data_IF_679256686480
#
_entry.id   IF_679256686480
#
_cell.length_a   1.000
_cell.length_b   1.000
_cell.length_c   1.000
_cell.angle_alpha   90.00
_cell.angle_beta   90.00
_cell.angle_gamma   90.00
#
_symmetry.space_group_name_H-M   'P 1'
#
loop_
_entity.id
_entity.type
_entity.pdbx_description
1 polymer ?
#
# COMPACT_ATOMS: atom_id res chain seq x y z
N UNK A 1 -37.95 3.45 5.10
CA UNK A 1 -36.67 3.21 4.76
C UNK A 1 -36.28 4.92 4.92
N UNK A 2 -35.03 5.00 5.21
CA UNK A 2 -34.15 6.28 5.33
C UNK A 2 -34.10 7.18 4.50
N UNK A 3 -34.28 8.63 3.99
CA UNK A 3 -34.08 9.42 2.99
C UNK A 3 -32.50 8.85 2.39
N UNK A 4 -32.67 9.47 1.42
CA UNK A 4 -31.48 8.86 0.74
C UNK A 4 -30.49 9.94 0.86
N UNK A 5 -28.92 9.87 1.42
CA UNK A 5 -28.00 10.79 1.91
C UNK A 5 -27.50 11.64 0.76
N UNK A 6 -28.28 12.99 1.07
CA UNK A 6 -27.87 14.12 0.29
C UNK A 6 -26.03 14.81 0.56
N UNK A 7 -26.14 14.86 1.46
CA UNK A 7 -24.07 15.24 2.58
C UNK A 7 -23.50 14.14 2.46
N UNK A 8 -22.33 14.09 2.10
CA UNK A 8 -21.77 13.13 2.70
C UNK A 8 -20.30 14.41 3.09
N UNK A 9 -20.28 14.36 4.10
CA UNK A 9 -18.56 14.60 4.97
C UNK A 9 -17.59 13.79 5.34
N UNK A 10 -16.27 14.01 4.20
CA UNK A 10 -15.00 13.17 4.34
C UNK A 10 -13.83 14.03 5.16
N UNK A 11 -13.39 13.17 6.32
CA UNK A 11 -12.13 13.57 6.93
C UNK A 11 -10.71 13.48 6.48
N UNK A 12 -10.32 13.78 5.59
CA UNK A 12 -8.93 13.57 5.76
C UNK A 12 -9.08 13.74 3.56
N UNK A 13 -7.71 15.00 2.95
CA UNK A 13 -7.88 15.14 1.30
C UNK A 13 -6.55 14.02 0.88
N UNK A 14 -6.65 12.72 1.46
CA UNK A 14 -5.34 11.78 1.29
C UNK A 14 -6.27 11.04 0.00
N UNK A 15 -5.10 10.18 -0.55
CA UNK A 15 -5.33 9.32 -2.00
C UNK A 15 -7.00 8.25 -1.15
N UNK A 16 -6.81 8.09 -0.53
CA UNK A 16 -8.37 7.40 -0.51
C UNK A 16 -9.78 8.40 -0.18
N UNK A 17 -9.03 9.28 0.74
CA UNK A 17 -10.68 10.43 0.96
C UNK A 17 -11.27 10.92 -0.73
N UNK A 18 -10.02 11.42 -1.51
CA UNK A 18 -10.07 11.88 -2.56
C UNK A 18 -10.72 10.83 -3.75
N UNK A 19 -10.17 9.61 -3.34
CA UNK A 19 -10.77 8.97 -4.30
C UNK A 19 -12.59 8.22 -3.71
N UNK A 20 -12.89 7.98 -2.83
CA UNK A 20 -13.95 8.28 -2.18
C UNK A 20 -14.92 9.28 -2.76
N UNK A 21 -14.63 10.55 -2.75
CA UNK A 21 -15.42 11.38 -3.29
C UNK A 21 -15.78 11.78 -4.47
N UNK A 22 -14.76 11.27 -5.25
CA UNK A 22 -14.85 11.00 -6.95
C UNK A 22 -16.37 10.09 -6.93
N UNK A 23 -15.92 9.09 -6.15
CA UNK A 23 -17.43 7.72 -6.19
C UNK A 23 -18.78 8.56 -6.03
N UNK A 24 -18.36 9.02 -4.91
CA UNK A 24 -19.63 9.84 -3.94
C UNK A 24 -20.46 10.99 -4.72
N UNK A 25 -19.49 11.79 -5.68
CA UNK A 25 -20.10 12.28 -6.07
C UNK A 25 -20.73 11.83 -7.57
N UNK A 26 -20.40 10.98 -8.15
CA UNK A 26 -20.81 10.33 -9.34
C UNK A 26 -22.60 9.53 -9.06
N UNK A 27 -22.81 9.06 -7.48
CA UNK A 27 -23.94 8.75 -6.88
C UNK A 27 -24.59 9.86 -6.71
N UNK A 28 -24.41 11.23 -7.05
CA UNK A 28 -24.93 12.82 -6.43
C UNK A 28 -25.16 12.83 -5.52
N UNK A 29 -24.17 12.38 -4.58
CA UNK A 29 -24.06 13.25 -3.16
C UNK A 29 -23.43 14.61 -3.55
N UNK A 30 -23.48 15.51 -2.45
CA UNK A 30 -22.84 16.78 -2.06
C UNK A 30 -21.93 16.56 -1.22
N UNK A 31 -20.26 16.16 -1.65
CA UNK A 31 -19.43 15.93 -0.50
C UNK A 31 -18.34 17.39 0.01
N UNK A 32 -18.25 17.20 0.99
CA UNK A 32 -17.42 18.08 1.49
C UNK A 32 -15.84 17.09 1.76
N UNK A 33 -14.82 18.07 1.56
CA UNK A 33 -13.56 17.17 2.35
C UNK A 33 -12.78 18.22 3.25
N UNK A 34 -12.89 17.33 4.42
CA UNK A 34 -11.91 18.63 5.26
C UNK A 34 -10.77 18.05 5.35
N UNK A 35 -9.69 18.50 5.44
CA UNK A 35 -8.15 18.07 5.19
C UNK A 35 -7.39 19.59 6.04
N UNK A 36 -6.62 18.81 6.93
CA UNK A 36 -6.00 19.72 8.19
C UNK A 36 -4.64 20.25 7.54
N UNK A 37 -4.09 19.95 6.71
CA UNK A 37 -2.80 21.00 5.76
C UNK A 37 -3.54 21.84 5.02
N UNK A 38 -2.62 22.48 4.31
CA UNK A 38 -2.75 23.65 3.40
C UNK A 38 -2.59 22.62 2.34
N UNK A 39 -3.50 23.52 1.26
CA UNK A 39 -3.69 23.06 -0.12
C UNK A 39 -2.15 22.22 -1.00
N UNK A 40 -1.24 21.27 -1.06
CA UNK A 40 -0.55 20.79 -1.33
C UNK A 40 -0.15 21.32 -2.97
N UNK A 41 -1.70 22.02 -3.41
CA UNK A 41 -0.96 22.34 -5.08
C UNK A 41 -0.89 23.58 -5.28
N UNK A 42 -0.99 24.43 -4.30
CA UNK A 42 -0.78 25.96 -4.06
C UNK A 42 0.37 26.24 -3.20
N UNK A 43 0.45 25.48 -2.17
CA UNK A 43 2.01 25.63 -1.38
C UNK A 43 2.96 25.17 -1.85
N UNK A 44 3.93 25.92 -2.21
CA UNK A 44 5.63 25.78 -2.06
C UNK A 44 5.87 24.96 -0.53
N UNK A 45 5.53 23.69 0.10
CA UNK A 45 5.78 22.78 0.99
C UNK A 45 6.83 22.39 0.02
N UNK A 46 7.74 23.14 0.36
CA UNK A 46 9.43 22.36 -0.52
C UNK A 46 8.93 20.52 0.03
N UNK A 47 8.79 20.52 -1.51
CA UNK A 47 8.04 19.09 -2.09
C UNK A 47 8.50 17.82 -0.99
N UNK A 48 7.21 17.72 -0.08
CA UNK A 48 7.82 16.82 1.19
C UNK A 48 8.11 15.26 0.23
N UNK A 49 9.04 14.98 0.41
CA UNK A 49 9.77 13.81 -1.02
C UNK A 49 8.69 12.36 0.06
N UNK A 50 8.19 12.00 -0.89
CA UNK A 50 7.09 11.51 -0.12
C UNK A 50 7.16 10.20 -1.02
N UNK A 51 7.79 8.92 -0.35
CA UNK A 51 7.83 7.80 -1.09
C UNK A 51 6.66 7.43 -1.68
N UNK A 52 7.71 6.52 -2.94
CA UNK A 52 6.61 6.16 -4.56
C UNK A 52 5.65 5.20 -4.06
N UNK A 53 4.71 4.66 -4.55
CA UNK A 53 3.78 3.74 -4.10
C UNK A 53 3.63 2.86 -5.74
N UNK A 54 3.50 1.72 -5.35
CA UNK A 54 3.44 1.12 -6.28
C UNK A 54 1.75 0.60 -6.73
N UNK A 55 1.41 0.89 -7.68
CA UNK A 55 -0.16 0.79 -7.96
C UNK A 55 0.04 -0.38 -8.60
N UNK A 56 -1.09 -1.38 -8.03
CA UNK A 56 -1.34 -2.55 -8.82
C UNK A 56 -2.98 -2.61 -9.24
N UNK A 57 -3.61 -3.65 -9.92
CA UNK A 57 -4.76 -4.41 -10.26
C UNK A 57 -5.85 -4.36 -9.53
N UNK A 58 -5.92 -3.81 -8.12
CA UNK A 58 -6.59 -3.62 -7.36
C UNK A 58 -6.58 -2.00 -6.99
N UNK A 59 -5.75 -1.36 -7.53
CA UNK A 59 -5.79 0.40 -7.70
C UNK A 59 -6.06 0.92 -8.64
N UNK A 60 -5.87 0.01 -10.01
CA UNK A 60 -6.07 -0.10 -11.09
C UNK A 60 -7.89 -0.02 -11.24
N UNK A 61 -8.82 -1.16 -10.75
CA UNK A 61 -9.89 -1.25 -11.32
C UNK A 61 -10.90 -0.52 -10.04
N UNK A 62 -10.26 0.36 -9.12
CA UNK A 62 -10.83 0.94 -8.48
C UNK A 62 -10.93 2.49 -9.34
N UNK A 63 -9.80 2.98 -10.02
CA UNK A 63 -9.75 4.53 -10.75
C UNK A 63 -9.98 4.06 -12.57
N UNK A 64 -10.15 2.97 -12.70
CA UNK A 64 -11.21 2.60 -13.98
C UNK A 64 -12.76 2.63 -13.91
N UNK A 65 -13.49 1.84 -12.82
CA UNK A 65 -14.38 2.26 -12.08
C UNK A 65 -15.49 3.56 -12.39
N UNK A 66 -14.71 4.12 -12.15
CA UNK A 66 -14.98 5.95 -12.12
C UNK A 66 -14.42 6.27 -13.94
N UNK A 67 -13.91 6.09 -14.19
CA UNK A 67 -13.34 6.39 -15.81
C UNK A 67 -12.15 7.52 -15.69
N UNK A 68 -11.62 7.22 -14.44
CA UNK A 68 -10.06 8.34 -14.60
C UNK A 68 -8.59 7.58 -14.45
N UNK A 69 -9.15 5.93 -14.94
CA UNK A 69 -7.47 5.10 -15.52
C UNK A 69 -6.86 6.15 -16.31
N UNK A 70 -6.90 6.64 -17.48
CA UNK A 70 -6.29 7.12 -18.25
C UNK A 70 -5.96 8.22 -17.93
N UNK A 71 -6.15 9.44 -17.02
CA UNK A 71 -5.28 9.99 -16.73
C UNK A 71 -4.12 9.86 -15.31
N UNK A 72 -4.49 8.99 -14.95
CA UNK A 72 -3.65 8.51 -13.79
C UNK A 72 -2.44 7.51 -14.89
N UNK A 73 -2.52 7.17 -15.61
CA UNK A 73 -1.54 6.72 -16.03
C UNK A 73 -0.06 7.79 -16.63
N UNK A 74 -1.29 8.71 -17.19
CA UNK A 74 0.07 9.51 -17.37
C UNK A 74 0.66 10.30 -16.12
N UNK A 75 0.90 9.94 -14.83
CA UNK A 75 1.62 9.97 -14.05
C UNK A 75 2.47 8.69 -13.45
N UNK A 76 2.13 7.55 -13.55
CA UNK A 76 2.74 6.39 -13.36
C UNK A 76 3.76 6.11 -14.16
N UNK A 77 4.78 5.00 -14.14
CA UNK A 77 5.23 4.34 -14.63
C UNK A 77 5.50 2.74 -14.96
N UNK A 78 5.40 2.32 -15.37
CA UNK A 78 5.02 0.65 -15.30
C UNK A 78 6.77 0.23 -15.03
N UNK A 79 6.25 -0.92 -13.66
CA UNK A 79 7.57 -1.88 -14.20
C UNK A 79 6.73 -3.33 -14.02
N UNK A 80 7.77 -3.90 -15.14
CA UNK A 80 7.54 -5.32 -15.53
C UNK A 80 8.24 -6.03 -14.34
N UNK A 81 9.05 -5.95 -13.87
CA UNK A 81 9.90 -6.85 -13.39
C UNK A 81 10.78 -6.29 -11.54
N UNK A 82 11.57 -7.06 -11.00
CA UNK A 82 12.39 -6.81 -10.08
C UNK A 82 13.55 -6.86 -10.89
N UNK A 83 14.76 -5.75 -10.33
CA UNK A 83 16.15 -5.84 -10.45
C UNK A 83 16.41 -6.14 -9.14
N UNK A 84 17.59 -7.12 -8.71
CA UNK A 84 18.21 -7.25 -7.51
C UNK A 84 19.83 -6.53 -7.76
N UNK A 85 19.94 -6.66 -6.94
CA UNK A 85 21.54 -6.07 -6.86
C UNK A 85 22.28 -6.72 -5.27
N UNK A 86 22.96 -7.32 -5.71
CA UNK A 86 23.90 -8.05 -5.37
C UNK A 86 25.06 -6.70 -4.83
N UNK A 87 25.84 -7.58 -3.49
CA UNK A 87 27.17 -6.53 -2.94
C UNK A 87 28.08 -6.03 -3.57
N UNK A 88 28.55 -7.11 -4.79
CA UNK A 88 29.44 -6.84 -5.75
C UNK A 88 28.93 -6.10 -7.03
N UNK A 89 27.40 -5.53 -7.12
CA UNK A 89 26.83 -4.93 -8.04
C UNK A 89 26.28 -5.88 -9.41
N UNK A 90 26.19 -6.99 -8.87
CA UNK A 90 25.65 -7.84 -9.81
C UNK A 90 24.48 -7.85 -10.24
N UNK A 91 23.44 -7.75 -11.22
CA UNK A 91 22.28 -7.56 -11.82
C UNK A 91 21.56 -8.99 -11.82
N UNK A 92 20.35 -9.17 -11.04
CA UNK A 92 19.33 -10.25 -11.64
C UNK A 92 18.07 -10.11 -11.73
N UNK A 93 17.09 -10.17 -12.65
CA UNK A 93 16.19 -9.96 -12.68
C UNK A 93 15.22 -10.90 -12.75
N UNK A 94 13.90 -10.78 -12.25
CA UNK A 94 12.61 -11.22 -12.06
C UNK A 94 11.83 -10.55 -12.32
N UNK A 95 10.73 -11.14 -13.72
CA UNK A 95 9.56 -10.82 -13.79
C UNK A 95 8.55 -11.22 -12.90
N UNK A 96 7.62 -10.15 -12.76
CA UNK A 96 6.50 -10.34 -12.13
C UNK A 96 5.58 -10.97 -12.27
N UNK A 97 5.22 -11.68 -13.33
CA UNK A 97 4.16 -12.64 -14.00
C UNK A 97 4.51 -13.05 -15.68
N UNK A 98 2.79 -12.93 -16.53
CA UNK A 98 3.32 -12.51 -17.19
C UNK A 98 3.55 -11.75 -18.16
N UNK A 99 3.64 -11.50 -19.50
CA UNK A 99 4.12 -10.80 -20.47
C UNK A 99 3.07 -9.62 -20.30
N UNK A 100 4.03 -8.49 -20.01
CA UNK A 100 2.30 -7.29 -20.24
C UNK A 100 2.36 -6.75 -18.44
N UNK A 101 2.48 -8.10 -17.47
CA UNK A 101 2.35 -7.67 -16.39
C UNK A 101 2.91 -7.14 -15.48
N UNK A 102 2.37 -5.59 -14.83
CA UNK A 102 3.40 -4.98 -14.20
C UNK A 102 2.65 -4.11 -13.36
N UNK A 103 3.36 -3.64 -12.05
CA UNK A 103 3.13 -2.58 -11.29
C UNK A 103 3.27 -1.45 -11.45
N UNK A 104 2.64 -0.18 -11.15
CA UNK A 104 3.26 1.20 -11.43
C UNK A 104 4.17 1.68 -10.60
N UNK A 105 5.11 2.52 -10.81
CA UNK A 105 5.34 3.29 -9.67
C UNK A 105 4.69 4.94 -10.28
N UNK A 106 4.33 4.99 -8.60
CA UNK A 106 3.65 6.56 -8.97
C UNK A 106 3.70 7.47 -7.51
N UNK A 107 4.19 8.70 -8.01
CA UNK A 107 4.53 9.84 -6.42
C UNK A 107 3.05 9.68 -5.84
N UNK A 108 3.58 9.52 -4.98
CA UNK A 108 2.13 9.76 -3.59
C UNK A 108 1.56 11.18 -3.54
N UNK A 109 2.66 12.11 -4.07
CA UNK A 109 2.15 13.39 -3.90
C UNK A 109 1.30 13.71 -5.22
N UNK A 110 2.29 13.19 -6.27
CA UNK A 110 1.66 13.62 -7.17
C UNK A 110 0.25 12.91 -7.70
N UNK A 111 0.35 11.69 -7.31
CA UNK A 111 -1.23 11.04 -7.81
C UNK A 111 -2.07 11.85 -6.55
N UNK A 112 -1.91 11.90 -5.09
CA UNK A 112 -3.16 13.02 -4.46
C UNK A 112 -3.08 14.65 -4.94
N UNK A 113 -2.26 14.99 -5.72
CA UNK A 113 -3.01 16.37 -6.30
C UNK A 113 -3.53 15.99 -7.66
N UNK A 114 -3.80 14.69 -7.89
CA UNK A 114 -4.20 14.38 -9.30
C UNK A 114 -5.53 14.44 -8.96
N UNK A 115 -5.91 13.22 -7.93
CA UNK A 115 -6.98 13.10 -7.63
C UNK A 115 -8.10 14.37 -6.65
N UNK A 116 -7.26 15.08 -5.85
CA UNK A 116 -7.49 16.29 -5.72
C UNK A 116 -8.48 17.62 -6.67
N UNK A 117 -7.71 17.44 -7.78
CA UNK A 117 -8.09 18.25 -8.96
C UNK A 117 -9.30 17.61 -9.77
N UNK A 118 -9.50 15.74 -9.83
CA UNK A 118 -10.46 15.71 -10.38
C UNK A 118 -11.75 15.94 -9.88
N UNK A 119 -11.76 16.03 -8.42
CA UNK A 119 -12.66 15.59 -7.20
C UNK A 119 -12.85 17.31 -7.22
N UNK A 120 -12.08 18.31 -6.93
CA UNK A 120 -12.59 19.77 -7.26
C UNK A 120 -13.25 20.33 -8.85
N UNK A 121 -13.24 19.77 -9.92
CA UNK A 121 -13.78 19.66 -11.01
C UNK A 121 -15.18 18.89 -11.15
N UNK A 122 -15.52 18.37 -9.60
CA UNK A 122 -16.86 17.99 -9.92
C UNK A 122 -17.78 18.82 -9.36
N UNK A 123 -19.05 19.39 -9.69
CA UNK A 123 -20.01 20.25 -9.38
C UNK A 123 -20.35 20.23 -7.39
N UNK A 124 -20.62 19.51 -7.62
CA UNK A 124 -20.74 18.49 -6.21
C UNK A 124 -19.63 18.19 -4.91
N UNK A 125 -18.19 18.52 -5.28
CA UNK A 125 -17.66 18.62 -4.15
C UNK A 125 -16.87 20.14 -3.58
N UNK A 126 -17.16 19.71 -2.72
CA UNK A 126 -16.00 20.96 -1.93
C UNK A 126 -15.15 20.46 -1.11
N UNK A 127 -13.79 21.10 -1.93
CA UNK A 127 -12.24 21.39 -0.35
C UNK A 127 -12.21 21.96 0.56
N UNK A 128 -12.19 21.62 2.00
CA UNK A 128 -11.74 22.68 2.64
C UNK A 128 -10.48 22.43 2.83
N UNK A 129 -9.19 23.17 2.90
CA UNK A 129 -8.00 22.82 3.60
C UNK A 129 -8.19 23.92 4.98
N UNK A 130 -6.54 23.20 5.72
CA UNK A 130 -6.53 24.09 7.27
C UNK A 130 -7.63 23.59 8.43
N UNK A 131 -8.20 22.30 7.72
CA UNK A 131 -8.83 22.04 8.60
C UNK A 131 -9.13 20.64 9.47
N UNK A 132 -7.99 20.77 10.75
CA UNK A 132 -7.98 19.72 11.75
C UNK A 132 -9.37 19.38 12.46
N UNK A 133 -9.47 18.12 12.49
CA UNK A 133 -10.72 17.53 13.14
C UNK A 133 -9.97 18.09 14.80
N UNK A 134 -10.65 18.81 15.58
CA UNK A 134 -10.76 18.80 17.02
C UNK A 134 -11.19 18.08 18.11
N UNK A 135 -12.57 17.72 17.10
CA UNK A 135 -13.48 16.45 18.06
C UNK A 135 -14.78 16.40 16.98
N UNK A 136 -15.51 15.07 17.34
CA UNK A 136 -16.38 14.18 16.75
C UNK A 136 -17.43 14.30 18.10
N UNK A 137 -18.53 14.61 18.11
CA UNK A 137 -20.09 14.27 18.64
C UNK A 137 -20.87 13.03 17.84
N UNK A 138 -20.32 11.81 18.28
CA UNK A 138 -21.11 10.67 17.69
C UNK A 138 -22.23 10.86 18.03
N UNK A 139 -23.24 11.64 18.98
CA UNK A 139 -24.76 11.34 19.14
C UNK A 139 -25.17 12.15 18.20
N UNK A 140 -24.59 13.30 18.47
CA UNK A 140 -25.51 14.46 17.30
C UNK A 140 -24.69 14.67 16.20
N UNK A 141 -23.68 14.01 15.67
CA UNK A 141 -23.05 13.61 14.45
C UNK A 141 -22.30 15.26 14.28
N UNK A 142 -22.06 15.68 15.00
CA UNK A 142 -21.05 17.00 14.99
C UNK A 142 -19.73 16.96 14.67
N UNK A 143 -19.34 17.79 14.06
CA UNK A 143 -17.41 17.75 13.98
C UNK A 143 -17.29 19.03 14.07
N UNK A 144 -15.86 19.45 14.92
CA UNK A 144 -15.46 20.54 15.11
C UNK A 144 -14.19 20.24 14.72
N UNK A 145 -13.74 21.49 14.05
CA UNK A 145 -12.77 22.00 13.08
C UNK A 145 -11.90 22.95 13.58
N UNK A 146 -10.73 23.19 13.64
CA UNK A 146 -9.60 23.43 14.57
C UNK A 146 -8.84 24.28 12.82
N UNK A 147 -8.61 25.44 12.90
CA UNK A 147 -8.16 25.84 11.83
C UNK A 147 -6.23 25.99 12.95
N UNK A 148 -4.92 25.15 12.02
CA UNK A 148 -3.87 25.45 12.79
C UNK A 148 -3.16 26.97 12.53
N UNK A 149 -3.65 27.45 11.69
CA UNK A 149 -2.98 29.09 11.06
C UNK A 149 -3.60 29.73 12.12
N UNK A 150 -4.69 30.31 11.81
CA UNK A 150 -5.28 31.26 12.74
C UNK A 150 -6.38 30.81 13.87
N UNK A 151 -5.93 29.61 14.45
CA UNK A 151 -6.83 28.87 16.13
C UNK A 151 -8.44 29.22 16.04
N UNK A 152 -8.65 29.49 14.95
CA UNK A 152 -10.57 29.69 14.74
C UNK A 152 -10.58 28.15 14.79
N UNK A 153 -12.22 28.14 15.48
CA UNK A 153 -12.62 26.74 15.41
C UNK A 153 -13.80 26.86 14.52
N UNK A 154 -14.52 26.12 13.92
CA UNK A 154 -15.80 25.63 13.52
C UNK A 154 -16.56 24.34 13.42
N UNK A 155 -17.54 24.75 13.60
CA UNK A 155 -18.53 22.90 13.88
C UNK A 155 -19.43 23.22 12.53
N UNK A 156 -19.57 21.63 12.21
CA UNK A 156 -19.79 21.24 11.08
C UNK A 156 -21.09 20.00 11.78
N UNK A 157 -22.30 19.83 10.99
CA UNK A 157 -23.09 19.25 10.97
C UNK A 157 -23.16 18.54 9.77
N UNK A 158 -23.16 16.80 10.15
CA UNK A 158 -23.01 16.23 8.75
C UNK A 158 -24.56 15.31 9.23
N UNK A 159 -24.98 14.58 7.77
CA UNK A 159 -25.46 13.36 7.63
C UNK A 159 -24.56 12.17 7.96
N UNK A 160 -23.48 11.64 6.82
CA UNK A 160 -22.79 10.58 7.06
C UNK A 160 -21.14 11.23 7.29
N UNK A 161 -20.34 10.81 7.77
CA UNK A 161 -19.22 10.66 8.05
C UNK A 161 -18.20 10.00 7.61
N UNK A 162 -17.12 9.78 6.64
CA UNK A 162 -16.48 9.30 6.53
C UNK A 162 -14.90 9.48 6.96
N UNK A 163 -14.78 9.07 8.01
CA UNK A 163 -13.25 8.91 8.49
C UNK A 163 -11.74 8.35 7.28
N UNK A 164 -11.34 8.98 6.59
CA UNK A 164 -10.02 8.74 5.59
C UNK A 164 -8.65 9.55 5.99
N UNK A 165 -8.68 9.77 7.20
CA UNK A 165 -7.77 10.73 8.27
C UNK A 165 -6.19 10.13 8.05
N UNK A 166 -6.24 8.72 7.71
CA UNK A 166 -4.74 8.08 7.83
C UNK A 166 -5.09 6.72 9.15
N UNK A 167 -3.43 6.80 9.16
CA UNK A 167 -3.25 6.10 10.24
C UNK A 167 -3.13 6.90 11.58
N UNK A 168 -3.26 7.92 11.97
CA UNK A 168 -3.47 8.38 12.92
C UNK A 168 -4.66 9.79 13.15
N UNK A 169 -5.68 8.43 13.05
CA UNK A 169 -7.16 8.85 12.24
C UNK A 169 -7.86 9.70 13.50
N UNK A 170 -8.38 10.78 13.43
CA UNK A 170 -9.36 11.25 15.01
C UNK A 170 -10.30 10.82 14.72
N UNK A 171 -10.76 10.60 13.62
CA UNK A 171 -12.37 9.86 13.44
C UNK A 171 -12.34 8.73 14.24
N UNK A 172 -11.05 7.71 14.20
CA UNK A 172 -11.02 6.62 14.70
C UNK A 172 -11.04 6.90 16.12
N UNK A 173 -10.19 7.91 16.34
CA UNK A 173 -9.68 8.03 17.97
C UNK A 173 -11.82 8.86 18.89
N UNK A 174 -12.49 9.29 18.09
CA UNK A 174 -13.82 9.72 18.50
C UNK A 174 -14.55 8.06 18.76
N UNK A 175 -14.45 7.38 17.74
CA UNK A 175 -14.67 5.72 17.93
C UNK A 175 -14.55 5.11 19.24
N UNK A 176 -12.97 5.30 19.42
CA UNK A 176 -12.49 4.57 20.56
C UNK A 176 -13.18 4.52 21.92
N UNK A 177 -13.43 6.02 21.92
CA UNK A 177 -14.61 6.33 23.42
C UNK A 177 -16.00 5.42 23.40
N UNK A 178 -16.21 4.68 22.19
CA UNK A 178 -17.41 3.53 22.00
C UNK A 178 -17.14 2.48 23.06
N UNK A 179 -18.61 1.93 23.50
CA UNK A 179 -17.98 -0.02 24.22
C UNK A 179 -17.74 -0.48 23.03
N UNK A 180 -17.04 -1.57 23.53
CA UNK A 180 -16.43 -2.66 22.83
C UNK A 180 -15.41 -2.59 21.29
N UNK A 181 -14.72 -1.22 21.07
CA UNK A 181 -13.82 -0.91 20.27
C UNK A 181 -12.68 -1.71 20.61
N UNK A 182 -12.33 -2.61 19.33
CA UNK A 182 -11.12 -3.26 19.16
C UNK A 182 -9.89 -2.62 18.51
N UNK A 183 -8.99 -2.11 19.40
CA UNK A 183 -7.69 -0.85 18.62
C UNK A 183 -6.03 -1.99 18.95
N UNK A 184 -5.50 -2.15 17.67
CA UNK A 184 -3.87 -2.64 18.35
C UNK A 184 -3.66 -1.58 16.91
N UNK A 185 -2.35 -1.21 17.62
CA UNK A 185 -1.31 -0.24 16.43
C UNK A 185 0.12 -0.79 17.28
N UNK A 186 0.51 -1.57 16.12
CA UNK A 186 2.38 -2.12 16.17
C UNK A 186 3.14 -1.28 15.28
N UNK A 187 4.17 -1.36 16.09
CA UNK A 187 5.35 -0.72 15.35
C UNK A 187 6.36 -1.99 15.21
N UNK A 188 6.98 -2.08 13.52
CA UNK A 188 8.54 -2.60 13.34
C UNK A 188 9.38 -2.24 14.35
N UNK A 189 10.53 -2.91 14.52
CA UNK A 189 11.50 -2.51 14.90
C UNK A 189 12.54 -1.50 14.06
N UNK A 190 11.93 -1.23 13.05
CA UNK A 190 12.60 -0.48 11.54
C UNK A 190 11.63 0.54 11.44
N UNK A 191 12.58 1.72 10.69
CA UNK A 191 12.14 2.85 9.88
C UNK A 191 12.28 2.68 8.96
N UNK A 192 11.86 3.63 7.87
CA UNK A 192 12.15 3.99 6.64
C UNK A 192 12.91 5.43 6.40
N UNK A 193 13.44 5.66 5.76
CA UNK A 193 13.99 7.03 4.95
C UNK A 193 14.20 7.25 3.43
N UNK A 194 13.74 8.48 3.39
CA UNK A 194 13.69 8.31 1.75
C UNK A 194 15.01 9.00 1.41
N UNK A 195 15.70 8.23 0.09
CA UNK A 195 16.89 9.04 -0.62
C UNK A 195 16.58 9.10 -1.69
N UNK A 196 17.67 9.88 -3.20
CA UNK A 196 17.37 10.00 -4.64
C UNK A 196 18.75 9.46 -4.94
N UNK A 197 18.28 8.36 -6.13
CA UNK A 197 18.72 8.42 -7.27
C UNK A 197 18.54 9.29 -8.26
N UNK A 198 19.55 10.40 -8.35
CA UNK A 198 19.54 11.61 -9.38
C UNK A 198 19.20 11.25 -10.67
N UNK A 199 18.61 12.15 -11.97
CA UNK A 199 18.60 12.19 -13.15
C UNK A 199 20.17 11.94 -13.63
N UNK A 200 19.94 11.14 -14.42
CA UNK A 200 21.31 10.89 -15.79
C UNK A 200 21.15 12.49 -16.56
N UNK A 201 21.78 12.34 -17.42
CA UNK A 201 22.01 13.94 -18.59
C UNK A 201 21.35 14.21 -19.06
N UNK A 202 20.48 15.15 -19.22
CA UNK A 202 19.23 15.47 -20.31
C UNK A 202 17.82 14.61 -19.63
N UNK A 203 17.50 14.58 -18.00
CA UNK A 203 16.66 13.57 -17.45
C UNK A 203 16.47 12.47 -17.68
N UNK A 204 17.79 11.67 -18.21
CA UNK A 204 17.66 10.43 -18.55
C UNK A 204 17.34 9.59 -17.31
N UNK A 205 17.00 7.66 -16.78
CA UNK A 205 17.38 7.45 -16.21
C UNK A 205 18.47 6.34 -16.18
N UNK A 206 19.33 6.36 -14.54
CA UNK A 206 20.69 6.21 -14.81
C UNK A 206 20.20 4.41 -14.59
N UNK A 207 18.82 4.13 -14.06
CA UNK A 207 18.79 2.47 -13.86
C UNK A 207 18.21 1.91 -14.75
N UNK A 208 17.69 0.95 -14.89
CA UNK A 208 16.30 0.71 -15.47
C UNK A 208 15.41 1.00 -15.28
N UNK A 209 14.46 1.82 -15.87
CA UNK A 209 13.34 2.57 -15.93
C UNK A 209 12.08 1.66 -15.75
N UNK A 210 11.66 0.77 -15.97
CA UNK A 210 11.11 -0.07 -16.25
C UNK A 210 10.97 -1.17 -15.18
N UNK A 211 11.78 -1.13 -13.97
CA UNK A 211 12.05 -2.27 -12.90
C UNK A 211 12.13 -1.15 -11.69
N UNK A 212 11.66 -2.24 -10.85
CA UNK A 212 11.63 -2.06 -9.58
C UNK A 212 13.16 -2.47 -8.88
N UNK A 213 13.97 -1.39 -8.48
CA UNK A 213 15.35 -2.12 -7.91
C UNK A 213 15.09 -2.37 -6.22
N UNK A 214 15.89 -3.47 -6.11
CA UNK A 214 15.97 -3.88 -4.21
C UNK A 214 17.71 -4.24 -4.46
N UNK A 215 17.75 -3.71 -3.50
CA UNK A 215 19.19 -4.44 -2.86
C UNK A 215 19.20 -4.41 -1.48
N UNK A 216 18.76 -5.65 -1.43
CA UNK A 216 18.44 -6.89 -0.08
C UNK A 216 20.18 -7.00 0.14
N UNK A 217 20.02 -6.93 1.92
CA UNK A 217 21.08 -6.77 3.14
C UNK A 217 20.76 -7.83 4.07
N UNK A 218 20.37 -9.00 3.70
CA UNK A 218 19.92 -9.80 4.96
C UNK A 218 18.93 -8.71 6.04
N UNK A 219 19.74 -8.25 6.89
CA UNK A 219 18.24 -7.54 8.05
C UNK A 219 18.09 -6.22 7.48
N UNK A 220 18.23 -5.73 6.30
CA UNK A 220 17.83 -4.37 5.81
C UNK A 220 17.49 -4.50 4.49
N UNK A 221 17.28 -3.71 3.47
CA UNK A 221 17.16 -3.06 2.58
C UNK A 221 17.15 -1.50 1.75
N UNK A 222 17.17 -1.24 0.18
CA UNK A 222 17.01 -0.52 0.02
C UNK A 222 16.11 -0.90 -1.25
N UNK A 223 15.15 0.05 -1.70
CA UNK A 223 14.49 -0.09 -2.80
C UNK A 223 14.62 1.20 -3.43
N UNK A 224 14.41 0.97 -5.04
CA UNK A 224 14.14 2.47 -5.49
C UNK A 224 13.10 2.03 -6.93
N UNK A 225 12.39 3.13 -6.85
CA UNK A 225 10.97 3.57 -8.07
C UNK A 225 10.99 4.53 -8.78
N UNK A 226 11.46 4.37 -10.35
CA UNK A 226 11.33 5.59 -11.07
C UNK A 226 10.13 6.39 -10.94
N UNK A 227 10.77 8.01 -10.81
CA UNK A 227 10.42 8.99 -11.24
C UNK A 227 10.16 9.39 -12.98
N UNK A 228 9.25 10.23 -13.35
CA UNK A 228 8.91 11.34 -14.47
C UNK A 228 10.33 11.70 -15.39
N UNK A 229 10.64 12.68 -14.01
CA UNK A 229 11.91 13.46 -13.92
C UNK A 229 13.37 12.46 -14.23
N UNK A 230 13.31 10.97 -14.81
CA UNK A 230 14.48 10.51 -14.52
C UNK A 230 14.91 10.09 -13.82
N UNK A 231 14.41 10.17 -12.47
CA UNK A 231 15.54 10.15 -11.28
C UNK A 231 14.68 9.07 -10.60
N UNK A 232 15.11 8.42 -9.18
CA UNK A 232 14.52 7.72 -8.56
C UNK A 232 14.17 7.40 -7.07
N UNK A 233 13.28 7.44 -6.62
CA UNK A 233 12.91 7.28 -4.71
C UNK A 233 13.51 6.38 -4.53
N UNK A 234 14.66 6.05 -3.61
CA UNK A 234 15.15 5.41 -3.27
C UNK A 234 14.96 5.15 -1.46
N UNK A 235 14.01 3.97 -1.34
CA UNK A 235 13.94 4.02 0.07
C UNK A 235 14.10 2.55 1.35
N UNK A 236 15.07 3.30 2.28
CA UNK A 236 15.84 2.41 2.99
C UNK A 236 15.59 2.24 4.12
N UNK A 237 15.13 0.67 4.04
CA UNK A 237 14.78 0.07 5.49
C UNK A 237 15.38 -0.43 6.21
N UNK A 238 15.57 -0.05 7.37
CA UNK A 238 16.53 0.14 8.17
C UNK A 238 16.32 0.01 9.89
N UNK A 239 17.20 -0.94 10.96
CA UNK A 239 16.48 -1.06 12.01
C UNK A 239 16.90 0.40 12.39
N UNK A 240 15.79 0.70 13.92
CA UNK A 240 16.35 2.06 14.58
C UNK A 240 17.74 1.32 15.48
N UNK A 241 17.87 0.21 15.71
CA UNK A 241 19.14 -0.07 16.92
C UNK A 241 20.04 -1.08 16.00
N UNK A 242 21.01 -1.58 17.22
CA UNK A 242 22.15 -2.38 16.55
C UNK A 242 23.42 -1.76 15.63
N UNK A 243 24.16 -3.15 15.22
CA UNK A 243 25.82 -2.05 14.78
C UNK A 243 25.44 -1.29 13.13
N UNK A 244 24.04 -2.17 12.62
CA UNK A 244 23.83 -1.42 11.33
C UNK A 244 22.10 -0.81 11.60
N UNK A 245 22.06 0.34 12.21
CA UNK A 245 21.06 1.12 12.14
C UNK A 245 20.94 2.54 12.11
N UNK A 246 19.73 3.24 12.14
CA UNK A 246 20.02 4.62 12.53
C UNK A 246 20.51 5.68 13.57
N UNK A 247 20.74 4.63 14.61
CA UNK A 247 21.20 5.11 15.97
C UNK A 247 22.64 4.49 16.21
N UNK A 248 23.34 3.99 14.66
CA UNK A 248 24.77 3.57 14.37
C UNK A 248 25.45 5.06 13.42
N UNK A 249 24.56 5.36 12.98
CA UNK A 249 24.75 6.00 12.09
C UNK A 249 24.43 7.69 12.04
N UNK A 250 25.47 8.06 12.78
CA UNK A 250 25.40 9.99 13.31
C UNK A 250 26.19 10.70 12.53
N UNK A 251 27.21 10.28 11.97
CA UNK A 251 28.14 12.01 10.98
C UNK A 251 28.06 11.14 9.69
N UNK A 252 28.36 12.32 8.99
CA UNK A 252 28.57 12.02 7.27
C UNK A 252 29.99 11.23 7.11
N UNK A 253 30.77 10.72 8.05
CA UNK A 253 31.98 9.82 7.58
C UNK A 253 31.00 8.49 7.86
N UNK A 254 30.70 8.47 9.40
CA UNK A 254 30.15 6.71 9.28
C UNK A 254 28.54 6.13 8.13
N UNK A 255 27.67 7.48 7.66
CA UNK A 255 27.15 7.17 6.38
C UNK A 255 27.85 7.02 5.22
N UNK A 256 28.38 7.68 5.07
CA UNK A 256 29.55 7.61 3.28
C UNK A 256 30.24 6.28 3.71
N UNK A 257 30.73 5.63 5.07
CA UNK A 257 31.33 4.87 4.90
C UNK A 257 30.33 3.36 4.39
N UNK A 258 29.33 3.26 5.52
CA UNK A 258 28.35 2.39 5.27
C UNK A 258 27.68 2.18 4.13
N UNK A 259 27.23 3.22 3.26
CA UNK A 259 26.80 3.17 1.84
C UNK A 259 27.84 2.98 0.95
N UNK A 260 28.96 2.99 1.02
CA UNK A 260 30.19 2.36 0.09
C UNK A 260 30.40 1.31 0.56
N UNK A 261 30.27 0.45 1.41
CA UNK A 261 30.68 -0.73 1.95
C UNK A 261 29.35 -1.53 1.13
N UNK A 262 28.13 -1.38 1.49
CA UNK A 262 26.84 -1.99 1.75
C UNK A 262 25.96 -1.82 0.50
N UNK A 263 26.38 -0.11 -0.34
CA UNK A 263 25.61 0.37 -1.42
C UNK A 263 26.70 0.71 -2.97
N UNK A 264 27.19 -0.39 -2.79
CA UNK A 264 28.87 0.74 -3.65
C UNK A 264 28.47 0.89 -5.57
N UNK A 265 27.49 0.07 -5.69
CA UNK A 265 26.63 0.66 -6.89
C UNK A 265 26.13 1.74 -6.85
N UNK A 266 25.20 1.94 -5.81
CA UNK A 266 24.16 2.82 -5.55
C UNK A 266 24.85 4.65 -5.46
N UNK A 267 26.01 4.23 -5.15
CA UNK A 267 26.46 5.65 -4.36
C UNK A 267 26.80 6.64 -5.21
N UNK A 268 27.96 6.04 -6.57
CA UNK A 268 27.72 7.18 -7.28
C UNK A 268 26.91 7.89 -8.12
N UNK A 269 25.42 7.75 -7.73
CA UNK A 269 23.69 7.94 -8.30
C UNK A 269 23.29 8.83 -7.50
N UNK A 270 23.93 8.67 -6.31
CA UNK A 270 23.23 9.64 -5.11
C UNK A 270 24.14 10.95 -4.78
N UNK A 271 23.93 11.79 -5.80
CA UNK A 271 25.00 13.22 -4.76
C UNK A 271 24.55 13.64 -3.83
N UNK A 272 23.38 13.46 -3.38
CA UNK A 272 22.45 14.14 -2.41
C UNK A 272 22.31 12.89 -1.15
N UNK A 273 22.97 11.85 -1.33
CA UNK A 273 22.84 10.70 0.05
C UNK A 273 22.82 11.59 1.15
N UNK A 274 23.87 12.68 1.48
CA UNK A 274 24.40 12.62 3.06
C UNK A 274 23.45 13.68 3.33
N UNK A 275 22.77 14.67 2.55
CA UNK A 275 21.62 15.75 2.36
C UNK A 275 20.32 14.87 3.09
N UNK A 276 20.06 14.35 2.33
CA UNK A 276 18.91 13.55 1.87
C UNK A 276 18.76 12.46 3.64
N UNK A 277 19.74 12.11 3.62
CA UNK A 277 19.92 10.85 5.06
C UNK A 277 19.42 11.77 6.28
N UNK A 278 20.40 13.02 6.34
CA UNK A 278 20.65 14.23 7.35
C UNK A 278 19.06 14.75 7.41
N UNK A 279 18.51 15.49 6.52
CA UNK A 279 17.27 16.44 6.36
C UNK A 279 16.20 15.59 6.53
N UNK A 280 15.98 14.53 6.10
CA UNK A 280 14.61 13.70 5.65
C UNK A 280 14.13 12.97 6.42
N UNK A 281 12.94 12.99 7.53
CA UNK A 281 12.41 12.45 8.68
C UNK A 281 12.86 10.99 8.55
N UNK A 282 12.91 10.30 9.79
CA UNK A 282 12.80 8.77 9.45
C UNK A 282 11.52 8.33 9.82
N UNK A 283 10.85 7.31 8.87
CA UNK A 283 9.45 7.00 8.97
C UNK A 283 9.15 5.70 10.02
N UNK A 284 8.25 6.13 10.04
CA UNK A 284 8.01 4.70 11.23
C UNK A 284 6.91 3.69 10.40
N UNK A 285 7.12 2.28 10.52
CA UNK A 285 6.32 1.25 9.81
C UNK A 285 5.37 0.48 11.00
N UNK A 286 4.00 1.47 10.88
CA UNK A 286 3.03 1.24 11.73
C UNK A 286 2.58 0.46 11.10
N UNK A 287 1.11 -0.75 11.93
CA UNK A 287 0.27 -1.36 11.46
C UNK A 287 -0.70 -1.04 12.42
N UNK A 288 -2.23 -0.74 11.76
CA UNK A 288 -3.28 -0.43 12.27
C UNK A 288 -4.15 -1.70 12.48
N UNK A 289 -5.10 -2.27 13.46
CA UNK A 289 -6.40 -2.86 13.54
C UNK A 289 -6.92 -2.48 14.16
N UNK A 290 -8.49 -2.15 13.73
CA UNK A 290 -9.14 -1.92 14.98
C UNK A 290 -11.14 -2.67 14.39
N UNK A 291 -11.98 -2.39 15.38
CA UNK A 291 -13.24 -2.72 14.68
C UNK A 291 -14.14 -2.38 16.19
N UNK A 292 -15.28 -2.50 15.97
CA UNK A 292 -16.07 -1.75 14.91
C UNK A 292 -15.30 -0.82 13.85
N UNK A 293 -15.85 -0.47 12.68
CA UNK A 293 -15.23 0.44 11.84
C UNK A 293 -16.49 1.54 11.65
N UNK A 294 -17.31 0.96 12.23
CA UNK A 294 -18.65 1.70 11.55
C UNK A 294 -19.62 2.33 13.03
N UNK A 295 -19.93 3.34 13.18
CA UNK A 295 -20.56 4.01 14.28
C UNK A 295 -22.48 4.23 13.33
N UNK A 296 -23.49 3.20 14.22
CA UNK A 296 -24.28 3.20 13.37
C UNK A 296 -24.52 3.20 11.58
N UNK A 297 -24.85 4.06 11.14
CA UNK A 297 -25.36 4.54 9.54
C UNK A 297 -24.57 5.74 9.45
N UNK A 298 -24.04 6.42 10.24
CA UNK A 298 -23.67 7.82 10.36
C UNK A 298 -22.15 7.84 10.08
N UNK A 299 -21.36 6.58 10.80
CA UNK A 299 -19.68 7.13 10.69
C UNK A 299 -19.13 5.90 10.05
N UNK A 300 -18.36 5.89 8.91
CA UNK A 300 -17.34 4.71 8.67
C UNK A 300 -15.73 4.99 8.66
N UNK A 301 -14.93 4.32 8.87
CA UNK A 301 -13.60 4.54 8.78
C UNK A 301 -13.46 3.75 8.10
N UNK A 302 -12.29 4.23 6.67
CA UNK A 302 -11.73 3.62 5.38
C UNK A 302 -10.51 3.88 5.04
N UNK A 303 -9.68 3.43 4.31
CA UNK A 303 -8.34 3.06 4.31
C UNK A 303 -7.57 2.71 5.25
N UNK A 304 -6.46 3.61 5.38
CA UNK A 304 -5.53 3.70 6.71
C UNK A 304 -5.81 4.27 8.02
N UNK A 305 -7.48 4.67 7.67
CA UNK A 305 -7.73 5.28 9.23
C UNK A 305 -8.63 3.69 9.66
N UNK A 306 -8.86 2.91 9.07
CA UNK A 306 -9.42 1.70 9.29
C UNK A 306 -8.57 0.62 9.61
N UNK A 307 -6.88 0.54 8.81
CA UNK A 307 -5.98 -0.71 8.70
C UNK A 307 -5.08 -0.02 7.90
N UNK A 308 -4.67 0.90 8.31
CA UNK A 308 -3.15 1.27 7.68
C UNK A 308 -1.82 -0.22 8.02
N UNK A 309 -1.03 -0.27 6.63
CA UNK A 309 -0.23 -1.24 6.97
C UNK A 309 1.13 -0.50 7.08
N UNK A 310 2.13 -2.28 7.15
CA UNK A 310 3.51 -1.64 6.63
C UNK A 310 3.56 -1.82 4.90
N UNK A 311 4.50 -1.19 4.24
CA UNK A 311 4.61 -1.42 2.88
C UNK A 311 5.48 -2.09 2.48
N UNK A 312 5.53 -3.36 2.93
CA UNK A 312 6.42 -4.22 1.90
C UNK A 312 5.77 -5.19 1.03
N UNK A 313 4.12 -5.25 1.12
CA UNK A 313 3.44 -5.72 -0.12
C UNK A 313 3.28 -4.48 -1.58
N UNK A 314 3.60 -3.37 -1.20
CA UNK A 314 3.06 -1.93 -1.84
C UNK A 314 1.43 -2.43 -1.86
N UNK A 315 0.93 -2.63 -0.79
CA UNK A 315 -0.56 -2.68 -1.00
C UNK A 315 -1.79 -2.28 0.22
N UNK A 316 -1.13 -0.89 0.88
CA UNK A 316 -1.69 0.17 1.44
C UNK A 316 -2.53 1.01 0.71
N UNK A 317 -1.81 0.96 -0.17
CA UNK A 317 -2.92 2.16 -1.31
C UNK A 317 -3.93 1.27 -2.22
N UNK A 318 -3.42 0.16 -2.11
CA UNK A 318 -4.35 -0.59 -3.14
C UNK A 318 -5.62 -0.79 -2.51
N UNK A 319 -5.29 -1.39 -1.23
CA UNK A 319 -5.98 -1.70 -0.14
C UNK A 319 -7.57 -0.72 -0.01
N UNK A 320 -7.18 0.52 -0.19
CA UNK A 320 -7.29 1.33 0.01
C UNK A 320 -8.51 1.88 -0.68
N UNK A 321 -8.00 1.92 -2.08
CA UNK A 321 -8.42 2.21 -3.29
C UNK A 321 -9.63 1.02 -3.52
N UNK A 322 -9.08 -0.34 -2.97
CA UNK A 322 -10.17 -1.79 -3.01
C UNK A 322 -11.81 -1.47 -2.29
N UNK A 323 -10.61 -0.79 -0.86
CA UNK A 323 -12.22 -0.31 -0.02
C UNK A 323 -13.45 0.67 -1.12
N UNK A 324 -12.96 1.66 -2.06
CA UNK A 324 -14.12 2.57 -2.31
C UNK A 324 -15.16 1.81 -3.58
N UNK A 325 -13.95 0.62 -4.24
CA UNK A 325 -14.73 -0.15 -5.27
C UNK A 325 -15.91 -1.02 -4.45
N UNK A 326 -15.49 -1.77 -3.39
CA UNK A 326 -16.12 -2.50 -2.78
C UNK A 326 -17.53 -1.47 -1.81
N UNK A 327 -17.38 -0.42 -1.21
CA UNK A 327 -17.97 0.51 -1.26
C UNK A 327 -18.93 1.04 -2.21
N UNK A 328 -18.54 1.31 -3.19
CA UNK A 328 -19.42 1.86 -4.55
C UNK A 328 -20.13 0.11 -5.02
N UNK A 329 -19.88 -0.79 -5.18
CA UNK A 329 -20.87 -1.85 -5.16
C UNK A 329 -21.75 -2.28 -4.67
N UNK A 330 -21.59 -1.82 -3.10
CA UNK A 330 -22.67 -2.29 -2.22
C UNK A 330 -23.87 -0.80 -2.10
N UNK A 331 -23.51 0.15 -2.05
CA UNK A 331 -24.59 1.14 -2.89
C UNK A 331 -24.78 1.02 -3.20
N UNK A 332 -24.85 0.27 -4.59
CA UNK A 332 -25.55 -0.09 -6.01
C UNK A 332 -26.88 -1.01 -5.54
N UNK A 333 -25.89 -2.38 -4.31
CA UNK A 333 -26.59 -3.29 -4.08
C UNK A 333 -28.03 -2.89 -3.04
N UNK A 334 -27.32 -2.07 -2.40
CA UNK A 334 -28.56 -1.37 -0.89
C UNK A 334 -28.41 0.01 -1.15
N UNK A 335 -29.36 0.53 -2.56
CA UNK A 335 -29.64 1.78 -2.77
C UNK A 335 -30.42 2.80 -1.38
N UNK A 336 -30.14 4.04 -1.03
CA UNK A 336 -30.82 4.18 0.24
C UNK A 336 -31.07 3.44 1.96
N UNK A 337 -30.04 2.78 1.74
CA UNK A 337 -29.89 1.59 2.74
C UNK A 337 -28.65 1.93 3.49
N UNK A 338 -27.89 2.96 4.09
CA UNK A 338 -26.58 3.42 4.54
C UNK A 338 -26.24 2.59 5.89
N UNK A 339 -27.22 1.69 6.68
CA UNK A 339 -26.92 0.65 7.71
C UNK A 339 -26.45 -0.49 6.60
N UNK A 340 -27.24 -0.99 5.85
CA UNK A 340 -26.64 -2.11 5.50
C UNK A 340 -25.53 -2.07 4.82
N UNK A 341 -25.13 -1.10 3.70
CA UNK A 341 -24.02 -0.58 3.21
C UNK A 341 -22.76 -1.06 4.09
N UNK A 342 -23.25 0.30 5.57
CA UNK A 342 -21.63 0.24 6.35
C UNK A 342 -21.03 -1.23 7.17
N UNK A 343 -22.81 -1.89 7.48
CA UNK A 343 -22.30 -3.33 8.13
C UNK A 343 -22.02 -4.31 7.60
N UNK A 344 -22.50 -4.46 5.92
CA UNK A 344 -21.87 -5.04 4.47
C UNK A 344 -20.39 -4.94 4.28
N UNK A 345 -19.68 -3.90 4.45
CA UNK A 345 -18.77 -3.09 4.19
C UNK A 345 -18.32 -3.81 5.04
N UNK A 346 -17.89 -3.23 6.37
CA UNK A 346 -17.06 -3.68 7.65
C UNK A 346 -17.37 -5.48 7.32
N UNK A 347 -17.82 -5.90 7.58
CA UNK A 347 -18.19 -7.32 7.29
C UNK A 347 -16.89 -7.76 5.71
N UNK A 348 -17.04 -7.41 4.85
CA UNK A 348 -16.81 -7.69 3.70
C UNK A 348 -14.94 -7.48 3.88
N UNK A 349 -14.66 -6.06 4.36
CA UNK A 349 -13.53 -5.97 3.66
C UNK A 349 -12.48 -6.05 5.43
N UNK A 350 -13.34 -6.59 6.71
CA UNK A 350 -12.25 -6.81 7.92
C UNK A 350 -11.59 -7.57 7.58
N UNK A 351 -11.99 -8.77 7.65
CA UNK A 351 -10.96 -10.00 7.58
C UNK A 351 -10.08 -9.94 6.22
N UNK A 352 -10.38 -9.24 4.97
CA UNK A 352 -9.30 -8.85 3.59
C UNK A 352 -7.93 -7.61 4.45
N UNK A 353 -8.34 -6.52 5.38
CA UNK A 353 -7.43 -5.74 5.80
C UNK A 353 -6.67 -6.74 6.68
N UNK A 354 -6.92 -7.53 7.71
CA UNK A 354 -6.39 -8.04 8.69
C UNK A 354 -5.33 -8.85 7.87
N UNK A 355 -6.19 -9.69 6.79
CA UNK A 355 -5.14 -10.61 6.18
C UNK A 355 -4.09 -9.99 5.01
N UNK A 356 -4.26 -8.82 4.73
CA UNK A 356 -2.97 -8.10 3.48
C UNK A 356 -2.14 -7.70 4.98
N UNK A 357 -2.68 -6.90 6.01
CA UNK A 357 -1.63 -6.83 7.25
C UNK A 357 -0.48 -7.68 7.61
N UNK A 358 -1.45 -9.12 7.60
CA UNK A 358 -0.34 -9.96 8.17
C UNK A 358 0.57 -10.54 6.53
N UNK A 359 0.03 -10.39 5.48
CA UNK A 359 0.84 -10.65 4.39
C UNK A 359 2.02 -9.47 4.29
N UNK A 360 1.20 -8.63 4.19
CA UNK A 360 2.93 -7.22 4.17
C UNK A 360 3.81 -7.59 5.27
N UNK A 361 3.50 -8.42 6.24
CA UNK A 361 4.51 -8.48 7.73
C UNK A 361 5.41 -9.71 7.07
N UNK A 362 4.51 -10.92 6.77
CA UNK A 362 5.23 -12.11 6.16
C UNK A 362 6.49 -11.70 4.85
N UNK A 363 5.59 -10.53 3.60
CA UNK A 363 6.59 -10.36 2.93
C UNK A 363 7.44 -9.41 3.29
N UNK A 364 7.50 -8.42 4.24
CA UNK A 364 9.00 -8.43 4.96
C UNK A 364 10.01 -8.98 5.31
N UNK A 365 9.81 -10.28 6.35
CA UNK A 365 10.39 -10.87 6.90
C UNK A 365 10.95 -11.88 5.55
N UNK A 366 10.16 -12.25 4.12
CA UNK A 366 10.87 -12.67 3.07
C UNK A 366 11.96 -11.77 2.00
N UNK A 367 11.66 -10.71 2.27
CA UNK A 367 12.25 -9.90 1.38
C UNK A 367 13.72 -9.73 2.38
N UNK A 368 13.81 -9.76 3.44
CA UNK A 368 14.75 -9.36 3.78
C UNK A 368 15.79 -10.38 4.33
N UNK A 369 15.34 -11.79 4.50
CA UNK A 369 15.66 -12.90 4.75
C UNK A 369 16.17 -13.59 3.92
N UNK A 370 15.39 -13.54 2.86
CA UNK A 370 14.85 -15.16 1.57
C UNK A 370 15.32 -14.64 0.71
N UNK A 371 15.30 -13.77 0.08
CA UNK A 371 15.73 -13.30 -1.62
C UNK A 371 16.84 -13.25 -1.96
N UNK A 372 17.55 -14.03 -1.42
CA UNK A 372 19.16 -13.92 -1.82
C UNK A 372 19.89 -15.69 -1.38
N UNK A 373 18.53 -16.08 -0.61
CA UNK A 373 18.73 -17.43 -0.24
C UNK A 373 18.57 -18.86 -1.59
N UNK A 374 19.75 -19.74 -1.86
CA UNK A 374 20.00 -20.81 -3.40
C UNK A 374 18.36 -21.43 -2.83
N UNK A 375 18.08 -21.83 -1.38
CA UNK A 375 16.85 -22.93 -1.40
C UNK A 375 15.71 -21.77 -2.02
N UNK A 376 15.49 -21.08 -1.51
CA UNK A 376 14.27 -20.17 -1.53
C UNK A 376 13.93 -19.86 -3.03
N UNK A 377 14.99 -19.62 -3.94
CA UNK A 377 15.16 -18.99 -5.50
C UNK A 377 14.91 -20.38 -6.04
N UNK A 378 15.38 -21.69 -5.53
CA UNK A 378 14.77 -22.89 -6.03
C UNK A 378 13.53 -23.14 -5.87
N UNK A 379 12.85 -22.79 -4.37
CA UNK A 379 11.46 -22.76 -4.36
C UNK A 379 10.68 -22.44 -5.13
N UNK A 380 10.88 -20.49 -5.90
CA UNK A 380 10.42 -19.90 -6.67
C UNK A 380 10.41 -20.38 -7.96
N UNK A 381 11.56 -21.43 -8.50
CA UNK A 381 11.62 -21.91 -9.97
C UNK A 381 10.51 -22.94 -9.86
N UNK A 382 10.18 -24.01 -8.46
CA UNK A 382 9.49 -25.18 -8.78
C UNK A 382 8.04 -24.60 -8.34
N UNK A 383 8.00 -23.64 -7.44
CA UNK A 383 6.10 -22.68 -7.58
C UNK A 383 6.08 -22.49 -9.03
N UNK A 384 7.04 -22.07 -10.10
CA UNK A 384 6.58 -21.12 -11.14
C UNK A 384 6.34 -22.80 -12.14
N UNK A 385 7.22 -24.07 -12.17
CA UNK A 385 6.57 -25.25 -12.63
C UNK A 385 5.36 -25.62 -12.05
N UNK A 386 4.99 -25.74 -11.19
CA UNK A 386 3.67 -26.14 -10.76
C UNK A 386 2.63 -25.45 -10.84
N UNK A 387 2.94 -24.05 -10.84
CA UNK A 387 1.42 -22.85 -11.37
C UNK A 387 1.58 -23.37 -13.10
N UNK A 388 2.41 -23.40 -14.08
CA UNK A 388 2.52 -23.95 -15.36
C UNK A 388 1.82 -25.20 -15.50
N UNK A 389 2.22 -26.34 -14.96
CA UNK A 389 0.88 -27.66 -14.63
C UNK A 389 -0.79 -27.23 -14.38
N UNK A 390 -0.53 -26.55 -13.46
CA UNK A 390 -2.16 -26.57 -12.60
C UNK A 390 -1.87 -24.66 -12.27
N UNK A 391 -2.43 -24.08 -13.64
CA UNK A 391 -2.79 -23.09 -13.60
C UNK A 391 -4.07 -22.11 -12.98
N UNK A 392 -5.00 -22.89 -12.61
CA UNK A 392 -6.74 -22.59 -12.19
C UNK A 392 -6.44 -23.33 -10.96
N UNK A 393 -5.44 -24.13 -10.04
CA UNK A 393 -5.27 -24.92 -8.71
C UNK A 393 -4.14 -24.10 -8.30
N UNK A 394 -2.93 -23.61 -8.88
CA UNK A 394 -1.56 -23.16 -8.22
C UNK A 394 -1.86 -21.96 -8.92
N UNK A 395 -2.39 -20.88 -8.27
CA UNK A 395 -1.83 -19.36 -8.43
C UNK A 395 -0.38 -18.93 -7.27
N UNK A 396 0.38 -18.57 -7.86
CA UNK A 396 1.57 -17.72 -7.20
C UNK A 396 0.88 -16.57 -5.81
N UNK A 397 1.07 -16.67 -4.80
CA UNK A 397 0.85 -15.83 -3.91
C UNK A 397 0.92 -14.33 -4.06
N UNK A 398 1.85 -14.22 -4.49
CA UNK A 398 2.22 -12.94 -4.94
C UNK A 398 1.30 -12.23 -5.88
N UNK A 399 0.90 -13.65 -7.54
CA UNK A 399 -0.02 -12.79 -7.95
C UNK A 399 -1.30 -13.12 -8.06
N UNK A 400 -1.86 -13.22 -6.24
CA UNK A 400 -3.18 -13.60 -6.38
C UNK A 400 -3.64 -12.16 -5.29
N UNK A 401 -2.18 -11.94 -4.73
CA UNK A 401 -2.61 -10.35 -4.15
C UNK A 401 -2.66 -9.27 -4.85
N UNK A 402 -1.77 -9.34 -5.62
CA UNK A 402 -1.33 -8.13 -6.78
C UNK A 402 -2.20 -7.70 -8.18
N UNK A 403 -2.30 -8.94 -8.90
CA UNK A 403 -2.50 -9.14 -9.90
C UNK A 403 -4.18 -9.90 -10.32
N UNK A 404 -4.93 -10.25 -9.26
CA UNK A 404 -5.89 -10.82 -9.04
C UNK A 404 -6.80 -10.55 -8.10
N UNK A 405 -7.26 -9.33 -8.42
CA UNK A 405 -8.73 -8.19 -8.00
C UNK A 405 -9.81 -8.68 -7.14
N UNK A 406 -10.00 -10.19 -8.17
CA UNK A 406 -11.25 -10.83 -8.12
C UNK A 406 -11.16 -11.67 -6.82
N UNK A 407 -9.56 -12.39 -6.68
CA UNK A 407 -9.53 -12.94 -4.94
C UNK A 407 -9.34 -12.06 -4.07
N UNK A 408 -10.00 -12.21 -2.98
CA UNK A 408 -10.01 -11.36 -1.60
C UNK A 408 -8.30 -11.85 -1.03
N UNK A 409 -8.28 -10.79 -0.53
CA UNK A 409 -6.73 -11.01 0.49
C UNK A 409 -7.08 -12.08 1.55
N UNK A 410 -8.21 -12.50 2.05
CA UNK A 410 -8.16 -13.44 3.05
C UNK A 410 -7.97 -14.80 2.17
N UNK A 411 -8.92 -15.27 1.25
CA UNK A 411 -8.75 -16.32 0.48
C UNK A 411 -7.32 -16.26 -0.24
N UNK A 412 -6.44 -15.57 -0.33
CA UNK A 412 -5.24 -15.47 -1.12
C UNK A 412 -4.04 -15.85 0.23
N UNK A 413 -4.27 -15.24 1.27
CA UNK A 413 -3.60 -15.67 2.76
C UNK A 413 -3.61 -17.23 2.73
N UNK A 414 -5.15 -17.57 3.36
CA UNK A 414 -5.74 -19.29 3.14
C UNK A 414 -4.77 -19.83 2.27
N UNK A 415 -5.03 -19.79 1.02
CA UNK A 415 -4.26 -20.49 -0.25
C UNK A 415 -2.98 -20.29 -0.12
N UNK A 416 -2.06 -19.39 -0.02
CA UNK A 416 -0.95 -19.32 0.12
C UNK A 416 -0.11 -20.05 1.18
N UNK A 417 -0.64 -20.16 2.47
CA UNK A 417 -0.87 -21.05 3.93
C UNK A 417 -0.89 -22.60 3.51
N UNK A 418 -1.82 -22.93 2.60
CA UNK A 418 -2.07 -24.19 1.74
C UNK A 418 -1.13 -24.44 1.29
N UNK A 419 -0.55 -24.09 -0.17
CA UNK A 419 0.83 -23.90 -0.62
C UNK A 419 1.64 -24.01 -0.04
N UNK A 420 2.63 -23.22 0.88
CA UNK A 420 3.46 -23.37 2.08
C UNK A 420 3.95 -24.78 2.22
N UNK A 421 2.58 -25.26 3.04
CA UNK A 421 2.49 -26.51 3.67
C UNK A 421 3.21 -27.68 2.04
N UNK A 422 2.46 -27.66 1.43
CA UNK A 422 2.51 -28.51 -0.04
C UNK A 422 4.06 -28.16 0.08
N UNK A 423 4.47 -26.85 -0.77
CA UNK A 423 6.17 -26.72 -0.96
C UNK A 423 7.08 -27.21 0.05
N UNK A 424 6.94 -26.85 1.57
CA UNK A 424 7.71 -27.39 2.71
C UNK A 424 8.01 -29.40 2.23
N UNK A 425 7.22 -30.08 1.42
CA UNK A 425 7.08 -31.07 1.63
C UNK A 425 7.44 -31.63 0.74
N UNK A 426 7.45 -31.40 -0.65
CA UNK A 426 8.24 -31.71 -1.68
C UNK A 426 9.25 -31.06 -1.89
N UNK A 427 9.92 -29.64 -1.04
CA UNK A 427 11.40 -29.30 -0.62
C UNK A 427 12.11 -30.43 -0.15
N UNK A 428 11.71 -31.20 0.48
CA UNK A 428 12.19 -32.50 1.43
C UNK A 428 13.01 -33.33 0.06
N UNK A 429 12.29 -33.18 -0.94
CA UNK A 429 12.52 -34.51 -2.15
C UNK A 429 13.59 -33.76 -3.16
N UNK A 430 13.29 -32.53 -3.19
CA UNK A 430 14.17 -31.47 -4.36
C UNK A 430 14.99 -30.46 -3.60
N UNK A 431 16.09 -31.33 -4.22
CA UNK A 431 17.82 -30.51 -4.05
C UNK A 431 18.10 -29.51 -5.39
N UNK A 432 17.53 -29.62 -6.26
CA UNK A 432 17.91 -29.14 -7.37
C UNK A 432 16.48 -29.12 -8.55
N UNK A 433 16.96 -28.27 -9.62
CA UNK A 433 15.62 -28.34 -9.97
C UNK A 433 15.11 -29.42 -11.50
N UNK A 434 15.87 -30.05 -11.41
CA UNK A 434 16.03 -31.53 -12.30
C UNK A 434 15.26 -32.52 -11.48
N UNK A 435 14.98 -32.65 -9.64
CA UNK A 435 14.73 -33.51 -9.13
C UNK A 435 13.55 -33.50 -8.93
N UNK A 436 12.82 -32.10 -9.22
CA UNK A 436 11.10 -31.65 -9.70
C UNK A 436 10.38 -33.13 -10.41
N UNK A 437 11.32 -33.45 -11.28
CA UNK A 437 11.06 -34.26 -12.57
C UNK A 437 10.67 -35.91 -12.28
N UNK A 438 11.33 -36.14 -10.78
CA UNK A 438 11.32 -37.50 -10.64
C UNK A 438 9.78 -37.40 -9.70
N UNK A 439 9.71 -39.25 -10.78
CA UNK A 439 8.57 -39.90 -10.37
C UNK A 439 7.28 -39.76 -8.79
N UNK A 440 8.46 -39.66 -7.98
CA UNK A 440 8.06 -39.93 -6.61
C UNK A 440 7.29 -38.39 -6.07
N UNK A 441 8.06 -37.34 -7.02
CA UNK A 441 7.44 -36.00 -6.25
C UNK A 441 6.67 -35.38 -7.28
N UNK A 442 6.13 -36.12 -8.83
CA UNK A 442 5.42 -35.34 -9.57
C UNK A 442 3.99 -36.47 -8.76
N UNK A 443 3.96 -37.48 -8.38
CA UNK A 443 2.98 -38.43 -7.22
C UNK A 443 2.50 -37.51 -6.45
N UNK A 444 3.75 -37.51 -5.48
CA UNK A 444 3.55 -36.34 -4.41
C UNK A 444 2.69 -35.30 -4.65
N UNK A 445 2.91 -34.60 -5.68
CA UNK A 445 2.58 -33.27 -6.24
C UNK A 445 0.76 -33.65 -6.63
N UNK A 446 0.76 -34.52 -7.55
CA UNK A 446 -0.69 -35.13 -7.89
C UNK A 446 -1.48 -35.63 -6.55
N UNK A 447 -1.17 -36.50 -6.04
CA UNK A 447 -2.04 -36.35 -4.61
C UNK A 447 -2.27 -35.20 -3.69
N UNK A 448 -1.23 -34.06 -3.60
CA UNK A 448 -1.45 -32.81 -2.84
C UNK A 448 -2.44 -32.06 -3.45
N UNK A 449 -2.16 -31.96 -4.65
CA UNK A 449 -3.54 -31.34 -5.49
C UNK A 449 -5.10 -32.19 -5.65
N UNK A 450 -4.82 -33.24 -5.89
CA UNK A 450 -6.31 -33.45 -5.64
C UNK A 450 -6.65 -33.61 -4.69
N UNK A 451 -5.89 -33.94 -2.99
CA UNK A 451 -6.52 -33.51 -1.70
C UNK A 451 -7.26 -32.26 -1.29
N UNK A 452 -6.95 -31.00 -2.04
CA UNK A 452 -6.68 -29.86 -1.31
C UNK A 452 -7.05 -29.01 -2.06
N UNK A 453 -7.15 -28.67 -3.24
CA UNK A 453 -7.40 -27.59 -4.28
C UNK A 453 -8.72 -27.89 -4.91
N UNK A 454 -9.60 -28.27 -4.18
CA UNK A 454 -11.15 -27.47 -4.27
C UNK A 454 -11.08 -26.69 -4.23
N UNK A 455 -10.86 -25.16 -5.08
CA UNK A 455 -10.95 -23.37 -4.80
C UNK A 455 -12.92 -23.68 -4.21
N UNK A 456 -13.13 -23.87 -2.65
CA UNK A 456 -14.14 -23.34 -2.55
C UNK A 456 -14.66 -22.22 -3.03
#
# INVERSE_FOLDING_TARGET
>A
MSAPVQNATIVGAGLVGSLLSLYLAKKGCNVNIYERRPDMRRADIGGGRSINLALSDRGWRALEGIGIGNDIRKVGIPMFKRVMHDLKGNLTSQPYGKEGQGIYSVSRGGLNMALMDLAEKQPNVNLHFNQQLANLDLKTNTLEFLNPETNETNQVQAEVIFGADGAFSAVRGALQKTERFEYSQSYLEYGYKELTIAPGENGTWQLEKNALHIWPRGQYMMIALPNLDGSFTCTLFFPYEGPHSFSALKTEAEVSQFFKDIFPDAVPLMPTLLEDYFQNPTGSLITVKCFPWRYEDKVLLIGDAAHAIVPFYGQGMNAGFEDCTIFNELLEAHPNNWEAVFKTFEKARKPNADAIADLAVMNFVEMRDKVADPEFLLQKKIEAKINAMYPQQWIPLYIMVTFSPEIPYATALKNGRKQEKIMKKLMKHIKTEADFEKPEVQQLLAEKMAEKFRLD
#
